data_IF_167060700331
#
_entry.id   IF_167060700331
#
_cell.length_a   1.000
_cell.length_b   1.000
_cell.length_c   1.000
_cell.angle_alpha   90.00
_cell.angle_beta   90.00
_cell.angle_gamma   90.00
#
_symmetry.space_group_name_H-M   'P 1'
#
loop_
_entity.id
_entity.type
_entity.pdbx_description
1 polymer ?
#
# COMPACT_ATOMS: atom_id res chain seq x y z
N UNK A 1 -74.13 -16.94 -9.27
CA UNK A 1 -72.87 -17.66 -9.23
C UNK A 1 -72.19 -16.96 -10.60
N UNK A 2 -71.13 -16.32 -9.81
CA UNK A 2 -70.07 -15.81 -10.69
C UNK A 2 -68.70 -16.62 -11.05
N UNK A 3 -68.55 -16.71 -12.63
CA UNK A 3 -67.28 -17.42 -13.51
C UNK A 3 -66.52 -16.56 -13.52
N UNK A 4 -65.61 -16.13 -12.76
CA UNK A 4 -64.47 -15.15 -12.47
C UNK A 4 -63.60 -16.23 -14.05
N UNK A 5 -63.52 -15.79 -14.95
CA UNK A 5 -62.42 -16.11 -16.28
C UNK A 5 -61.22 -16.22 -15.47
N UNK A 6 -60.92 -17.73 -14.91
CA UNK A 6 -59.39 -17.82 -14.83
C UNK A 6 -58.39 -17.46 -15.80
N UNK A 7 -58.53 -17.44 -17.07
CA UNK A 7 -57.66 -17.33 -18.08
C UNK A 7 -57.42 -16.06 -18.51
N UNK A 8 -58.39 -15.39 -18.17
CA UNK A 8 -58.12 -13.89 -18.72
C UNK A 8 -57.36 -13.53 -17.10
N UNK A 9 -57.17 -13.64 -15.79
CA UNK A 9 -55.85 -13.50 -14.87
C UNK A 9 -54.34 -14.00 -15.56
N UNK A 10 -55.29 -15.29 -15.88
CA UNK A 10 -53.74 -15.46 -15.99
C UNK A 10 -52.70 -15.78 -17.29
N UNK A 11 -53.75 -14.62 -18.60
CA UNK A 11 -52.41 -13.88 -19.12
C UNK A 11 -52.57 -12.34 -18.38
N UNK A 12 -53.12 -12.35 -18.56
CA UNK A 12 -53.01 -10.35 -17.47
C UNK A 12 -51.59 -11.21 -16.57
N UNK A 13 -51.20 -12.01 -15.53
CA UNK A 13 -50.14 -12.01 -14.71
C UNK A 13 -48.79 -12.67 -15.29
N UNK A 14 -49.10 -13.58 -17.05
CA UNK A 14 -48.09 -13.94 -17.49
C UNK A 14 -47.71 -12.65 -18.10
N UNK A 15 -48.53 -11.58 -18.47
CA UNK A 15 -47.90 -10.37 -19.23
C UNK A 15 -47.54 -9.56 -18.48
N UNK A 16 -48.01 -9.38 -17.12
CA UNK A 16 -46.99 -8.77 -15.64
C UNK A 16 -45.47 -8.91 -16.00
N UNK A 17 -45.55 -10.08 -15.75
CA UNK A 17 -43.93 -11.11 -15.24
C UNK A 17 -43.47 -10.83 -16.93
N UNK A 18 -43.58 -10.78 -18.05
CA UNK A 18 -42.63 -10.22 -19.01
C UNK A 18 -42.66 -8.81 -18.98
N UNK A 19 -43.41 -8.08 -18.42
CA UNK A 19 -42.81 -6.72 -18.34
C UNK A 19 -41.68 -6.26 -17.60
N UNK A 20 -41.86 -7.27 -16.15
CA UNK A 20 -40.78 -7.34 -15.36
C UNK A 20 -39.74 -7.54 -15.77
N UNK A 21 -39.58 -8.71 -16.64
CA UNK A 21 -38.47 -9.49 -17.31
C UNK A 21 -37.81 -8.70 -18.19
N UNK A 22 -38.08 -7.62 -18.69
CA UNK A 22 -36.86 -6.66 -19.24
C UNK A 22 -36.02 -6.30 -18.59
N UNK A 23 -35.21 -6.94 -18.53
CA UNK A 23 -33.62 -6.75 -18.26
C UNK A 23 -33.40 -5.04 -18.34
N UNK A 24 -33.16 -4.17 -16.89
CA UNK A 24 -32.89 -2.93 -16.64
C UNK A 24 -31.73 -2.82 -18.01
N UNK A 25 -31.68 -1.66 -18.25
CA UNK A 25 -30.75 -1.23 -19.38
C UNK A 25 -29.07 -1.52 -18.50
N UNK A 26 -28.32 -2.05 -19.06
CA UNK A 26 -26.95 -1.86 -18.24
C UNK A 26 -27.00 -0.68 -17.84
N UNK A 27 -26.27 -0.08 -16.34
CA UNK A 27 -26.07 0.89 -16.08
C UNK A 27 -24.92 1.48 -16.60
N UNK A 28 -25.04 2.81 -17.53
CA UNK A 28 -23.98 3.13 -17.70
C UNK A 28 -22.91 3.24 -17.37
N UNK A 29 -21.54 2.03 -17.63
CA UNK A 29 -20.52 2.23 -17.03
C UNK A 29 -19.75 3.50 -17.06
N UNK A 30 -19.52 4.01 -15.93
CA UNK A 30 -18.76 5.79 -15.95
C UNK A 30 -17.28 5.01 -15.96
N UNK A 31 -16.82 5.74 -17.52
CA UNK A 31 -15.75 5.71 -18.25
C UNK A 31 -15.13 5.95 -17.07
N UNK A 32 -14.18 4.83 -17.16
CA UNK A 32 -13.08 5.64 -15.50
C UNK A 32 -12.13 6.00 -16.34
N UNK A 33 -11.81 7.49 -16.62
CA UNK A 33 -10.56 8.21 -16.69
C UNK A 33 -9.49 7.83 -16.39
N UNK A 34 -8.74 7.29 -16.82
CA UNK A 34 -7.32 6.79 -15.92
C UNK A 34 -6.61 8.11 -16.21
N UNK A 35 -5.86 8.31 -14.80
CA UNK A 35 -5.00 9.33 -14.80
C UNK A 35 -3.84 8.84 -14.18
N UNK A 36 -2.59 9.65 -14.31
CA UNK A 36 -1.41 9.59 -14.00
C UNK A 36 -0.65 10.90 -14.02
N UNK A 37 -0.28 11.26 -13.15
CA UNK A 37 0.59 12.62 -12.48
C UNK A 37 1.86 12.53 -13.01
N UNK A 38 2.56 11.60 -13.19
CA UNK A 38 3.72 11.17 -13.59
C UNK A 38 3.88 11.10 -15.21
N UNK A 39 2.73 11.16 -15.80
CA UNK A 39 2.47 10.80 -17.23
C UNK A 39 3.47 11.73 -18.38
N UNK A 40 4.38 11.45 -19.19
CA UNK A 40 5.98 12.02 -19.78
C UNK A 40 6.70 11.92 -18.85
N UNK A 41 6.95 11.22 -17.60
CA UNK A 41 8.41 10.97 -17.29
C UNK A 41 9.23 9.87 -16.83
N UNK A 42 10.06 10.18 -17.73
CA UNK A 42 11.05 8.79 -18.35
C UNK A 42 11.43 7.96 -17.24
N UNK A 43 11.30 8.14 -16.09
CA UNK A 43 11.11 7.55 -14.82
C UNK A 43 10.35 6.49 -14.61
N UNK A 44 9.17 6.41 -15.00
CA UNK A 44 7.57 5.76 -14.59
C UNK A 44 7.29 5.32 -15.99
N UNK A 45 6.36 5.17 -15.08
CA UNK A 45 4.80 3.90 -15.82
C UNK A 45 4.08 5.07 -16.57
N UNK A 46 3.71 5.05 -18.75
CA UNK A 46 3.14 5.75 -18.97
C UNK A 46 1.90 5.11 -19.60
N UNK A 47 0.79 5.88 -19.91
CA UNK A 47 -0.88 5.15 -20.18
C UNK A 47 -1.00 4.82 -21.21
N UNK A 48 -0.86 3.09 -20.99
CA UNK A 48 -1.06 2.95 -22.45
C UNK A 48 0.02 2.05 -22.68
N UNK A 49 1.26 1.77 -21.67
CA UNK A 49 1.86 0.82 -22.07
C UNK A 49 1.12 -0.53 -20.94
N UNK A 50 1.66 -1.85 -21.42
CA UNK A 50 1.66 -2.58 -20.78
C UNK A 50 2.92 -2.59 -19.29
N UNK A 51 2.64 -3.22 -18.40
CA UNK A 51 3.77 -3.72 -16.99
C UNK A 51 4.89 -4.17 -18.12
N UNK A 52 4.70 -5.03 -19.13
CA UNK A 52 6.00 -5.88 -19.39
C UNK A 52 6.49 -5.22 -20.25
N UNK A 53 6.33 -4.33 -20.87
CA UNK A 53 6.66 -3.41 -21.82
C UNK A 53 7.57 -2.45 -21.34
N UNK A 54 6.82 -2.08 -20.22
CA UNK A 54 7.58 -0.57 -18.76
C UNK A 54 8.46 -1.09 -18.17
N UNK A 55 8.87 -2.38 -18.06
CA UNK A 55 9.87 -2.86 -16.97
C UNK A 55 10.94 -3.51 -18.38
N UNK A 56 10.96 -3.74 -19.81
CA UNK A 56 11.01 -4.02 -20.96
C UNK A 56 12.29 -2.79 -21.42
N UNK A 57 11.53 -1.75 -20.94
CA UNK A 57 11.90 -0.43 -21.43
C UNK A 57 13.16 0.16 -20.42
N UNK A 58 12.53 -0.09 -18.91
CA UNK A 58 13.17 0.08 -17.83
C UNK A 58 13.39 -0.46 -16.90
N UNK A 59 14.06 -1.61 -17.26
CA UNK A 59 14.51 -3.01 -16.07
C UNK A 59 15.22 -2.28 -14.85
N UNK A 60 14.81 -2.24 -14.01
CA UNK A 60 15.78 -2.22 -12.60
C UNK A 60 16.95 -2.94 -12.44
N UNK A 61 16.83 -3.57 -12.80
CA UNK A 61 18.68 -5.14 -12.54
C UNK A 61 19.34 -4.08 -12.91
N UNK A 62 18.94 -3.59 -14.76
CA UNK A 62 20.42 -2.61 -15.59
C UNK A 62 20.72 -1.68 -15.60
N UNK A 63 19.19 -0.78 -15.25
CA UNK A 63 19.06 0.76 -15.29
C UNK A 63 20.36 1.42 -14.17
N UNK A 64 20.82 2.48 -14.51
CA UNK A 64 21.74 2.82 -13.73
C UNK A 64 21.09 3.73 -12.87
N UNK A 65 21.75 3.72 -11.37
CA UNK A 65 21.27 5.30 -10.55
C UNK A 65 21.45 6.15 -11.26
N UNK A 66 23.03 6.62 -11.67
CA UNK A 66 22.98 7.95 -12.29
C UNK A 66 21.83 8.01 -13.60
N UNK A 67 21.18 7.35 -14.41
CA UNK A 67 19.96 7.56 -14.88
C UNK A 67 18.65 8.16 -14.01
N UNK A 68 18.54 7.06 -13.21
CA UNK A 68 17.19 7.32 -12.17
C UNK A 68 17.66 6.76 -11.32
N UNK A 69 16.86 7.26 -9.96
CA UNK A 69 17.52 6.81 -8.63
C UNK A 69 16.23 5.94 -8.17
N UNK A 70 15.37 5.80 -8.73
CA UNK A 70 13.96 5.09 -8.60
C UNK A 70 13.36 5.40 -9.90
N UNK A 71 12.60 4.10 -10.26
CA UNK A 71 11.55 3.47 -10.85
C UNK A 71 10.37 3.60 -10.56
N UNK A 72 9.05 4.23 -10.99
CA UNK A 72 7.64 4.51 -10.60
C UNK A 72 6.60 4.36 -11.34
N UNK A 73 5.78 3.63 -10.38
CA UNK A 73 4.22 3.44 -10.88
C UNK A 73 2.96 3.81 -10.32
N UNK A 74 2.40 4.45 -11.03
CA UNK A 74 0.92 5.26 -9.85
C UNK A 74 -0.18 4.49 -10.49
N UNK A 75 -0.66 4.20 -9.92
CA UNK A 75 -2.27 3.80 -9.85
C UNK A 75 -3.18 4.68 -10.97
N UNK A 76 -3.43 4.04 -11.81
CA UNK A 76 -4.10 5.03 -12.72
C UNK A 76 -5.80 5.49 -12.40
N UNK A 77 -6.11 4.40 -11.54
CA UNK A 77 -7.62 4.46 -10.92
C UNK A 77 -7.93 5.08 -9.63
N UNK A 78 -7.46 6.48 -9.47
CA UNK A 78 -7.73 7.79 -9.01
C UNK A 78 -9.16 7.76 -8.22
N UNK A 79 -9.76 7.84 -6.87
CA UNK A 79 -10.91 8.50 -6.92
C UNK A 79 -10.98 9.92 -7.19
N UNK A 80 -11.58 10.47 -7.93
CA UNK A 80 -11.88 11.76 -8.36
C UNK A 80 -12.31 12.99 -7.33
N UNK A 81 -12.42 12.18 -6.33
CA UNK A 81 -13.37 12.98 -5.13
C UNK A 81 -12.60 12.80 -3.71
N UNK A 82 -11.34 12.29 -4.06
CA UNK A 82 -10.63 12.49 -3.16
C UNK A 82 -9.73 13.95 -2.93
N UNK A 83 -9.73 15.04 -2.63
CA UNK A 83 -9.42 16.52 -1.64
C UNK A 83 -7.18 15.78 -1.80
N UNK A 84 -6.85 15.98 -2.93
CA UNK A 84 -5.59 16.40 -2.73
C UNK A 84 -5.05 17.20 -1.56
N UNK A 85 -4.91 17.08 -0.77
CA UNK A 85 -3.90 17.45 0.08
C UNK A 85 -2.87 17.27 0.26
N UNK A 86 -1.91 18.49 -0.15
CA UNK A 86 -0.43 18.77 -0.35
C UNK A 86 0.03 18.53 1.11
N UNK A 87 1.26 17.20 1.65
CA UNK A 87 1.67 16.84 3.06
C UNK A 87 2.48 18.32 3.14
N UNK A 88 2.37 18.89 3.98
CA UNK A 88 3.37 20.24 5.05
C UNK A 88 4.46 19.45 5.51
N UNK A 89 5.43 18.84 4.51
CA UNK A 89 6.58 17.83 4.89
C UNK A 89 7.48 18.70 5.31
N UNK A 90 7.64 19.91 5.45
CA UNK A 90 8.90 20.51 5.89
C UNK A 90 8.58 20.84 7.01
N UNK A 91 7.02 21.79 7.52
CA UNK A 91 6.50 21.99 8.73
C UNK A 91 6.96 20.26 9.70
N UNK A 92 6.07 19.57 9.23
CA UNK A 92 6.14 18.25 9.77
C UNK A 92 7.67 17.93 9.88
N UNK A 93 8.05 17.36 9.59
CA UNK A 93 10.29 17.64 9.95
C UNK A 93 10.65 18.74 10.86
N UNK A 94 10.81 19.73 10.53
CA UNK A 94 11.42 21.02 11.44
C UNK A 94 10.34 20.21 13.37
N UNK A 95 8.75 20.94 12.85
CA UNK A 95 8.62 20.12 14.50
C UNK A 95 8.80 18.88 14.67
N UNK A 96 9.19 17.89 14.09
CA UNK A 96 8.84 16.36 14.38
C UNK A 96 11.24 16.00 14.65
N UNK A 97 11.54 16.83 14.41
CA UNK A 97 13.31 17.31 14.88
C UNK A 97 12.66 17.64 16.51
N UNK A 98 12.41 18.75 16.42
CA UNK A 98 12.14 19.13 17.74
C UNK A 98 11.40 17.63 19.17
N UNK A 99 10.46 17.48 18.27
CA UNK A 99 9.90 15.92 18.94
C UNK A 99 11.15 15.18 19.64
N UNK A 100 12.13 15.06 18.88
CA UNK A 100 12.96 13.47 19.25
C UNK A 100 14.24 14.10 19.87
N UNK A 101 14.67 15.24 19.30
CA UNK A 101 15.60 16.24 20.23
C UNK A 101 14.49 16.31 22.27
N UNK A 102 13.88 16.20 21.97
CA UNK A 102 13.30 16.51 23.38
C UNK A 102 12.98 14.63 24.28
N UNK A 103 12.66 14.32 23.31
CA UNK A 103 12.09 12.58 23.79
C UNK A 103 13.92 12.29 24.18
N UNK A 104 14.68 12.41 23.56
CA UNK A 104 16.46 12.35 23.93
C UNK A 104 16.93 12.76 25.49
N UNK A 105 16.39 14.25 25.35
CA UNK A 105 16.28 14.72 27.08
C UNK A 105 15.34 13.92 27.48
N UNK A 106 14.93 13.78 27.48
CA UNK A 106 13.79 13.34 28.42
C UNK A 106 14.28 11.37 29.08
N UNK A 107 14.70 11.14 28.09
CA UNK A 107 15.31 9.49 28.37
C UNK A 107 16.78 9.67 29.34
N UNK A 108 17.32 10.90 28.88
CA UNK A 108 18.84 10.78 29.73
C UNK A 108 18.13 11.41 30.97
N UNK A 109 17.32 11.98 31.45
CA UNK A 109 16.35 12.43 32.52
C UNK A 109 16.22 11.28 33.07
N UNK A 110 15.40 10.45 32.34
CA UNK A 110 15.23 9.14 33.23
C UNK A 110 16.37 8.36 33.80
N UNK A 111 17.10 8.34 33.27
CA UNK A 111 18.26 7.46 33.23
C UNK A 111 19.22 8.47 34.22
N UNK A 112 19.37 9.25 34.93
CA UNK A 112 20.14 10.16 35.58
C UNK A 112 19.43 10.23 37.13
N UNK A 113 17.86 10.09 36.56
CA UNK A 113 17.21 10.22 38.26
C UNK A 113 17.02 9.05 38.30
N UNK A 114 17.73 7.99 37.94
CA UNK A 114 17.39 6.19 37.92
C UNK A 114 18.57 5.30 39.53
N UNK A 115 18.83 6.76 39.71
CA UNK A 115 20.27 6.15 41.18
C UNK A 115 19.31 5.60 42.24
N UNK A 116 19.20 4.72 42.47
CA UNK A 116 17.65 4.44 43.47
C UNK A 116 16.59 4.00 43.54
N UNK A 117 16.37 4.15 42.09
CA UNK A 117 15.10 3.24 41.24
C UNK A 117 15.28 2.20 41.43
N UNK A 118 14.52 1.27 41.02
CA UNK A 118 14.41 -0.72 41.09
C UNK A 118 14.80 -0.74 39.68
N UNK A 119 15.44 -1.35 38.44
CA UNK A 119 15.75 -1.16 37.17
C UNK A 119 14.13 -1.63 36.38
N UNK A 120 13.32 -2.28 37.13
CA UNK A 120 12.33 -2.43 36.35
C UNK A 120 11.11 -1.46 35.99
N UNK A 121 11.06 -0.64 36.80
CA UNK A 121 10.85 0.86 37.15
C UNK A 121 11.44 1.56 36.19
N UNK A 122 12.55 1.83 36.15
CA UNK A 122 13.34 2.75 34.63
C UNK A 122 13.14 2.24 33.59
N UNK A 123 13.16 0.57 32.94
CA UNK A 123 12.55 0.43 31.97
C UNK A 123 11.32 0.41 31.63
N UNK A 124 10.26 0.46 32.42
CA UNK A 124 8.31 0.71 32.16
C UNK A 124 8.83 2.37 32.07
N UNK A 125 9.64 3.32 32.37
CA UNK A 125 9.44 4.71 31.97
C UNK A 125 9.99 5.18 30.77
N UNK A 126 11.40 4.04 30.40
CA UNK A 126 11.71 4.40 28.97
C UNK A 126 10.55 3.52 27.77
N UNK A 127 10.23 3.14 28.19
CA UNK A 127 8.88 2.14 27.30
C UNK A 127 7.88 3.02 27.40
N UNK A 128 7.40 4.02 28.51
CA UNK A 128 6.46 4.69 28.41
C UNK A 128 6.67 6.04 27.49
N UNK A 129 7.96 6.66 27.79
CA UNK A 129 8.55 7.73 26.52
C UNK A 129 8.75 7.56 25.08
N UNK A 130 9.01 6.07 25.53
CA UNK A 130 9.06 5.14 23.94
C UNK A 130 7.58 5.49 22.89
N UNK A 131 6.35 4.87 23.95
CA UNK A 131 5.26 4.85 23.10
C UNK A 131 4.93 6.51 23.08
N UNK A 132 4.68 7.12 23.75
CA UNK A 132 4.44 8.33 23.73
C UNK A 132 4.84 9.81 23.30
N UNK A 133 6.41 8.83 22.97
CA UNK A 133 6.66 9.81 21.24
C UNK A 133 6.68 8.93 20.13
N UNK A 134 6.17 8.06 20.26
CA UNK A 134 5.56 7.20 18.56
C UNK A 134 4.40 8.20 18.64
N UNK A 135 3.34 8.35 19.18
CA UNK A 135 1.92 8.61 19.80
C UNK A 135 2.30 10.27 18.87
N UNK A 136 2.98 11.00 19.74
CA UNK A 136 3.33 12.39 19.19
C UNK A 136 3.98 12.72 17.85
N UNK A 137 4.65 11.26 17.28
CA UNK A 137 4.93 11.73 15.88
C UNK A 137 3.98 11.55 15.31
N UNK A 138 2.62 10.69 15.69
CA UNK A 138 1.38 10.17 14.57
C UNK A 138 0.74 11.17 14.47
N UNK A 139 0.39 11.61 15.51
CA UNK A 139 -0.44 12.81 15.59
C UNK A 139 0.31 14.20 15.00
N UNK A 140 1.21 14.26 14.93
CA UNK A 140 1.99 15.25 14.48
C UNK A 140 1.75 15.16 12.65
N UNK A 141 1.97 13.83 12.32
CA UNK A 141 1.81 13.44 10.98
C UNK A 141 0.57 13.73 10.24
N UNK A 142 -0.34 13.27 11.06
CA UNK A 142 -1.68 13.74 10.96
C UNK A 142 -1.93 15.13 10.67
N UNK A 143 -1.84 15.95 11.60
CA UNK A 143 -1.92 17.72 11.71
C UNK A 143 -1.11 17.86 10.38
N UNK A 144 -0.06 17.21 9.84
CA UNK A 144 0.63 17.98 8.77
C UNK A 144 0.25 16.90 7.37
N UNK A 145 -0.86 16.20 7.56
CA UNK A 145 -1.12 15.30 6.51
C UNK A 145 -0.17 14.29 5.54
N UNK A 146 0.98 13.83 6.86
CA UNK A 146 2.03 13.13 6.25
C UNK A 146 1.13 11.51 6.65
N UNK A 147 0.58 11.39 5.87
CA UNK A 147 -0.44 9.95 6.14
C UNK A 147 0.15 8.68 5.31
N UNK A 148 0.57 9.13 4.35
CA UNK A 148 1.64 7.85 3.44
C UNK A 148 2.27 6.55 4.39
N UNK A 149 2.15 5.68 3.71
CA UNK A 149 3.10 4.38 4.27
C UNK A 149 3.63 3.44 3.29
N UNK A 150 4.50 2.71 3.56
CA UNK A 150 4.64 1.80 2.23
C UNK A 150 5.23 0.35 2.90
N UNK A 151 5.08 -0.40 2.43
CA UNK A 151 5.13 -2.38 2.11
C UNK A 151 7.15 -1.81 1.60
N UNK A 152 7.65 -2.13 2.43
CA UNK A 152 9.19 -2.71 1.87
C UNK A 152 9.21 -4.37 1.56
N UNK A 153 9.88 -4.26 0.03
CA UNK A 153 10.63 -5.31 -0.68
C UNK A 153 11.76 -5.55 -0.36
N UNK A 154 12.47 -6.16 -0.63
CA UNK A 154 13.73 -6.42 -1.16
C UNK A 154 14.30 -7.58 -1.55
N UNK A 155 13.84 -7.96 -3.29
CA UNK A 155 14.21 -8.69 -4.23
C UNK A 155 15.63 -8.58 -4.54
N UNK A 156 16.45 -9.89 -4.73
CA UNK A 156 17.29 -9.81 -5.70
C UNK A 156 17.68 -9.12 -7.03
N UNK A 157 19.07 -9.13 -7.62
CA UNK A 157 19.17 -8.23 -8.35
C UNK A 157 18.71 -9.22 -10.03
N UNK A 158 18.62 -10.69 -9.89
CA UNK A 158 18.19 -11.57 -11.01
C UNK A 158 16.58 -11.52 -10.41
N UNK A 159 16.10 -11.54 -9.31
CA UNK A 159 14.45 -11.52 -9.78
C UNK A 159 13.59 -10.23 -9.68
N UNK A 160 14.59 -8.94 -9.62
CA UNK A 160 14.03 -7.39 -9.10
C UNK A 160 12.85 -7.23 -10.43
N UNK A 161 13.17 -7.71 -11.54
CA UNK A 161 12.41 -7.33 -12.95
C UNK A 161 11.28 -8.13 -13.09
N UNK A 162 11.07 -9.42 -12.51
CA UNK A 162 10.21 -9.89 -12.53
C UNK A 162 9.11 -9.16 -11.50
N UNK A 163 10.04 -9.26 -10.43
CA UNK A 163 8.97 -9.02 -8.67
C UNK A 163 8.68 -7.40 -8.97
N UNK A 164 8.83 -6.55 -9.97
CA UNK A 164 8.65 -5.33 -10.60
C UNK A 164 7.51 -5.18 -11.23
N UNK A 165 7.64 -6.17 -12.44
CA UNK A 165 6.65 -6.14 -13.32
C UNK A 165 5.23 -6.87 -12.72
N UNK A 166 5.46 -7.93 -11.89
CA UNK A 166 4.42 -8.02 -11.02
C UNK A 166 3.63 -7.20 -9.84
N UNK A 167 4.38 -6.46 -9.41
CA UNK A 167 3.74 -5.14 -8.84
C UNK A 167 3.50 -4.23 -9.67
N UNK A 168 3.94 -3.55 -10.64
CA UNK A 168 3.57 -2.29 -11.64
C UNK A 168 2.43 -3.10 -12.17
N UNK A 169 1.50 -4.36 -12.34
CA UNK A 169 0.62 -4.48 -13.22
C UNK A 169 -0.38 -4.28 -11.55
N UNK A 170 0.02 -5.09 -10.88
CA UNK A 170 -0.98 -5.06 -9.42
C UNK A 170 -1.19 -3.73 -9.23
N UNK A 171 -0.39 -2.76 -9.16
CA UNK A 171 -0.67 -1.00 -8.88
C UNK A 171 -1.80 -0.91 -9.98
N UNK A 172 -1.10 -1.20 -11.39
CA UNK A 172 -2.16 -0.43 -12.54
C UNK A 172 -3.72 -1.40 -12.73
N UNK A 173 -3.28 -2.15 -12.41
CA UNK A 173 -5.30 -2.89 -11.91
C UNK A 173 -5.63 -2.77 -10.61
N UNK A 174 -5.34 -1.65 -10.02
CA UNK A 174 -5.70 -1.55 -8.59
C UNK A 174 -5.92 -2.74 -7.07
N UNK A 175 -5.11 -3.32 -7.55
CA UNK A 175 -5.05 -4.40 -6.72
C UNK A 175 -4.06 -3.87 -5.48
N UNK A 176 -3.40 -3.43 -5.93
CA UNK A 176 -2.24 -2.98 -4.27
C UNK A 176 -2.05 -1.85 -4.26
N UNK A 177 -1.39 -0.90 -3.91
CA UNK A 177 -2.07 0.27 -3.24
C UNK A 177 -1.74 1.53 -4.18
N UNK A 178 -1.43 2.65 -3.79
CA UNK A 178 -1.69 3.54 -4.74
C UNK A 178 -0.78 4.30 -5.51
N UNK A 179 0.92 4.03 -5.10
CA UNK A 179 1.36 4.02 -6.03
C UNK A 179 2.71 2.44 -5.73
N UNK A 180 3.69 2.48 -6.20
CA UNK A 180 4.91 2.20 -5.90
C UNK A 180 6.16 2.12 -6.65
N UNK A 181 7.67 2.23 -6.32
CA UNK A 181 8.54 2.50 -6.81
C UNK A 181 9.69 1.65 -6.47
N UNK A 182 10.54 1.24 -7.32
CA UNK A 182 11.87 0.33 -6.87
C UNK A 182 13.01 0.74 -7.49
N UNK A 183 14.03 0.82 -6.43
CA UNK A 183 15.73 1.17 -6.97
C UNK A 183 16.09 0.90 -7.84
N UNK A 184 16.73 1.78 -8.86
CA UNK A 184 17.63 0.95 -9.39
C UNK A 184 19.19 0.30 -9.59
N UNK A 185 20.05 0.34 -10.04
CA UNK A 185 20.93 -0.59 -10.19
C UNK A 185 22.08 0.52 -9.49
N UNK A 186 22.50 0.52 -7.79
CA UNK A 186 23.43 0.89 -7.51
C UNK A 186 24.56 0.30 -6.68
N UNK A 187 24.70 -1.72 -7.54
CA UNK A 187 25.77 -2.17 -7.04
C UNK A 187 25.31 -3.26 -6.01
N UNK A 188 24.29 -2.73 -5.69
CA UNK A 188 23.73 -3.91 -4.34
C UNK A 188 23.46 -5.20 -4.79
N UNK A 189 23.39 -6.15 -4.13
CA UNK A 189 22.48 -7.02 -4.25
C UNK A 189 21.23 -7.81 -4.20
N UNK A 190 20.39 -6.49 -3.66
CA UNK A 190 19.02 -6.50 -3.63
C UNK A 190 18.61 -4.86 -4.03
N UNK A 191 17.81 -5.09 -4.44
CA UNK A 191 16.87 -3.59 -4.61
C UNK A 191 16.33 -3.68 -3.53
N UNK A 192 15.56 -2.04 -3.03
CA UNK A 192 14.89 -1.51 -2.29
C UNK A 192 13.46 -1.25 -3.27
N UNK A 193 12.24 -2.26 -3.06
CA UNK A 193 10.61 -2.35 -3.88
C UNK A 193 9.85 -1.69 -2.67
N UNK A 194 9.34 -0.97 -2.47
CA UNK A 194 8.11 -0.02 -1.72
C UNK A 194 6.70 0.32 -2.15
N UNK A 195 5.59 -0.40 -1.62
CA UNK A 195 4.28 -0.22 -2.64
C UNK A 195 3.53 0.31 -1.33
N UNK A 196 3.35 1.91 -2.20
CA UNK A 196 2.57 2.83 -1.12
C UNK A 196 1.08 2.40 -0.60
N UNK A 197 0.36 2.80 0.66
CA UNK A 197 -1.08 2.95 0.87
C UNK A 197 -0.58 4.55 1.53
N UNK A 198 -2.32 5.05 0.79
CA UNK A 198 -2.93 6.55 1.54
C UNK A 198 -2.37 7.03 2.40
N UNK A 199 -2.58 6.13 3.88
CA UNK A 199 -3.02 6.01 5.34
C UNK A 199 -2.43 5.26 5.51
N UNK A 200 -1.36 5.23 7.08
CA UNK A 200 -0.69 4.47 7.57
C UNK A 200 -1.77 4.03 8.30
N UNK A 201 -2.69 4.81 8.88
CA UNK A 201 -3.74 4.43 10.18
C UNK A 201 -5.07 3.20 9.50
N UNK A 202 -5.33 3.15 8.07
CA UNK A 202 -6.24 2.45 6.85
C UNK A 202 -5.62 0.77 7.51
N UNK A 203 -5.86 0.86 8.85
CA UNK A 203 -5.11 -0.81 8.97
C UNK A 203 -5.66 -1.89 7.81
N UNK A 204 -7.06 -1.77 7.36
CA UNK A 204 -8.02 -2.59 6.39
C UNK A 204 -7.19 -2.34 4.71
N UNK A 205 -7.17 -1.16 4.45
CA UNK A 205 -5.89 -0.93 3.27
C UNK A 205 -4.44 -1.57 3.51
N UNK A 206 -4.13 -1.27 4.53
CA UNK A 206 -2.65 -1.98 4.71
C UNK A 206 -2.37 -3.45 4.91
N UNK A 207 -3.74 -3.78 5.32
CA UNK A 207 -3.49 -5.39 5.53
C UNK A 207 -4.35 -5.89 3.92
N UNK A 208 -5.27 -5.53 3.36
CA UNK A 208 -5.58 -6.07 1.99
C UNK A 208 -4.27 -5.72 0.69
N UNK A 209 -3.62 -5.15 0.81
CA UNK A 209 -2.30 -4.80 -0.03
C UNK A 209 -1.41 -5.91 0.57
N UNK A 210 -1.39 -6.52 1.39
CA UNK A 210 -0.28 -7.32 2.43
C UNK A 210 -1.34 -8.80 1.68
N UNK A 211 -2.31 -9.10 2.06
CA UNK A 211 -2.96 -10.03 1.10
C UNK A 211 -2.88 -10.17 -0.20
N UNK A 212 -2.83 -9.25 -0.95
CA UNK A 212 -2.91 -9.11 -2.43
C UNK A 212 -0.74 -9.34 -2.58
N UNK A 213 -0.53 -9.18 -1.68
CA UNK A 213 1.64 -9.22 -1.92
C UNK A 213 1.49 -10.69 -1.90
N UNK A 214 0.69 -11.61 -0.76
CA UNK A 214 0.30 -12.83 -0.29
C UNK A 214 0.22 -13.71 -2.29
N UNK A 215 -1.03 -13.68 -2.37
CA UNK A 215 -1.69 -13.85 -3.51
C UNK A 215 -0.57 -13.74 -4.65
N UNK A 216 0.19 -12.78 -4.98
CA UNK A 216 1.08 -12.54 -6.34
C UNK A 216 2.25 -13.45 -5.90
N UNK A 217 1.90 -14.40 -4.62
CA UNK A 217 3.66 -15.11 -4.26
C UNK A 217 4.78 -14.09 -4.06
N UNK A 218 4.58 -12.87 -3.37
CA UNK A 218 5.69 -12.07 -2.97
C UNK A 218 6.33 -11.75 -1.77
N UNK A 219 5.28 -12.67 -0.83
CA UNK A 219 6.04 -12.61 0.59
C UNK A 219 6.97 -14.27 0.36
N UNK A 220 8.02 -13.87 0.55
CA UNK A 220 8.90 -15.01 0.82
C UNK A 220 8.83 -15.70 1.59
N UNK A 221 9.00 -16.96 2.02
CA UNK A 221 9.11 -17.87 3.01
C UNK A 221 9.97 -17.66 4.05
N UNK A 222 9.96 -17.40 4.45
CA UNK A 222 11.45 -17.23 5.83
C UNK A 222 11.49 -15.67 6.28
N UNK A 223 11.18 -14.78 4.82
CA UNK A 223 11.43 -12.99 5.54
C UNK A 223 9.85 -12.46 5.52
N UNK A 224 10.10 -11.59 6.65
CA UNK A 224 8.74 -10.72 7.21
C UNK A 224 9.14 -9.62 6.33
N UNK A 225 8.19 -8.95 5.64
CA UNK A 225 8.32 -7.95 5.51
C UNK A 225 7.45 -6.91 6.39
N UNK A 226 8.39 -5.28 6.21
CA UNK A 226 7.98 -4.63 7.23
C UNK A 226 7.26 -3.19 6.48
N UNK A 227 6.32 -2.70 7.05
CA UNK A 227 5.49 -1.48 6.78
C UNK A 227 6.04 -0.48 7.51
N UNK A 228 6.25 1.09 6.78
CA UNK A 228 6.58 2.05 7.45
C UNK A 228 5.96 3.12 6.88
N UNK A 229 5.74 3.78 7.94
CA UNK A 229 5.12 5.47 7.91
C UNK A 229 6.03 6.01 7.24
N UNK A 230 5.31 6.93 6.41
CA UNK A 230 7.01 8.22 5.69
C UNK A 230 7.34 8.83 6.28
N UNK A 231 6.59 9.34 8.08
CA UNK A 231 7.00 10.14 8.87
C UNK A 231 8.08 9.71 9.40
N UNK A 232 8.19 8.47 9.71
CA UNK A 232 9.54 7.85 10.37
C UNK A 232 10.86 8.05 8.83
N UNK A 233 10.24 8.01 7.91
CA UNK A 233 11.32 8.29 6.63
C UNK A 233 12.08 9.66 6.83
N UNK A 234 10.85 10.86 6.71
CA UNK A 234 11.73 12.23 7.37
C UNK A 234 11.83 12.39 8.13
N UNK A 235 12.13 12.04 9.37
CA UNK A 235 12.72 12.10 10.57
C UNK A 235 13.54 11.06 10.77
N UNK A 236 14.21 10.60 10.04
CA UNK A 236 15.43 9.83 9.69
C UNK A 236 15.45 8.44 10.53
N UNK A 237 14.04 7.98 11.22
CA UNK A 237 13.71 7.12 12.04
C UNK A 237 14.11 5.44 11.02
N UNK A 238 15.26 5.25 11.04
CA UNK A 238 15.53 3.87 10.09
C UNK A 238 16.03 2.70 11.23
N UNK A 239 16.33 1.74 11.10
CA UNK A 239 17.29 0.52 11.89
C UNK A 239 18.36 1.04 12.87
N UNK A 240 19.29 1.77 11.69
CA UNK A 240 19.94 2.13 12.34
C UNK A 240 19.82 3.31 13.42
N UNK A 241 19.17 3.80 13.65
CA UNK A 241 18.41 5.25 14.59
C UNK A 241 17.31 5.17 15.28
N UNK A 242 16.54 4.19 15.08
CA UNK A 242 15.39 4.22 15.96
C UNK A 242 15.47 3.41 17.15
N UNK A 243 16.60 2.85 17.70
CA UNK A 243 17.00 2.43 19.02
C UNK A 243 17.35 3.59 20.10
N UNK A 244 17.68 4.79 19.53
CA UNK A 244 18.13 5.73 20.07
C UNK A 244 16.71 6.25 21.21
N UNK A 245 15.40 6.44 19.66
CA UNK A 245 14.20 6.65 20.79
C UNK A 245 13.57 5.26 21.55
N UNK A 246 14.16 4.43 21.75
CA UNK A 246 13.30 3.54 22.24
C UNK A 246 12.35 2.95 21.38
N UNK A 247 12.30 3.62 19.78
CA UNK A 247 11.41 2.78 18.47
C UNK A 247 11.38 1.78 17.51
N UNK A 248 10.88 1.50 17.47
CA UNK A 248 11.27 0.31 16.15
C UNK A 248 11.04 0.78 14.51
N UNK A 249 12.07 0.53 13.69
CA UNK A 249 11.84 1.76 12.14
C UNK A 249 10.38 1.18 11.27
N UNK A 250 9.75 0.30 11.52
CA UNK A 250 8.56 0.03 11.07
C UNK A 250 6.98 -0.33 12.15
N UNK A 251 6.21 0.14 11.27
CA UNK A 251 4.60 0.38 12.25
C UNK A 251 4.12 -0.95 12.17
N UNK A 252 4.15 -1.76 11.05
CA UNK A 252 3.33 -2.55 11.07
C UNK A 252 4.77 -3.61 10.37
N UNK A 253 4.23 -5.21 10.61
CA UNK A 253 4.87 -6.35 9.84
C UNK A 253 4.20 -7.78 9.31
N UNK A 254 4.41 -8.51 8.66
CA UNK A 254 3.53 -9.15 7.84
C UNK A 254 3.04 -10.52 8.56
N UNK A 255 3.61 -10.80 9.26
CA UNK A 255 3.90 -12.19 10.62
C UNK A 255 2.98 -11.83 11.45
N UNK A 256 2.73 -10.53 12.46
CA UNK A 256 2.04 -9.89 13.31
C UNK A 256 0.93 -9.88 12.95
N UNK A 257 0.98 -9.03 11.43
CA UNK A 257 -0.51 -8.89 10.82
C UNK A 257 -1.27 -9.98 10.45
N UNK A 258 -0.65 -11.01 10.00
CA UNK A 258 -1.09 -12.32 9.51
C UNK A 258 -1.84 -12.95 11.06
N UNK A 259 -1.25 -13.11 12.17
CA UNK A 259 -1.45 -13.61 13.27
C UNK A 259 -2.71 -13.07 14.14
N UNK A 260 -2.63 -12.00 13.37
CA UNK A 260 -4.04 -11.06 13.91
C UNK A 260 -5.45 -11.78 13.40
N UNK A 261 -5.74 -12.13 12.32
CA UNK A 261 -6.40 -12.69 11.45
C UNK A 261 -7.26 -11.30 10.68
N UNK A 262 -6.13 -10.12 10.42
CA UNK A 262 -6.62 -9.16 9.98
C UNK A 262 -6.58 -8.95 8.17
N UNK A 263 -6.11 -9.96 7.45
CA UNK A 263 -6.59 -10.28 6.35
C UNK A 263 -7.63 -10.93 6.10
N UNK A 264 -8.34 -9.89 5.11
CA UNK A 264 -9.88 -10.17 4.37
C UNK A 264 -9.83 -11.56 3.45
N UNK A 265 -10.53 -13.15 3.93
CA UNK A 265 -10.26 -13.83 3.11
C UNK A 265 -10.53 -13.50 1.60
N UNK A 266 -9.50 -14.04 1.07
CA UNK A 266 -9.33 -14.23 0.03
C UNK A 266 -10.69 -14.48 -0.61
N UNK A 267 -10.55 -13.41 -1.87
CA UNK A 267 -12.49 -13.27 -2.44
C UNK A 267 -11.51 -14.18 -3.46
N UNK A 268 -12.26 -15.46 -3.83
CA UNK A 268 -12.12 -16.22 -5.06
C UNK A 268 -12.99 -15.73 -5.95
N UNK A 269 -12.12 -14.73 -6.30
CA UNK A 269 -12.56 -14.56 -7.97
C UNK A 269 -12.02 -15.11 -9.24
N UNK A 270 -13.22 -16.22 -10.36
CA UNK A 270 -12.62 -16.85 -11.15
C UNK A 270 -12.14 -16.97 -11.87
N UNK A 271 -10.66 -17.78 -12.39
CA UNK A 271 -9.71 -17.00 -13.14
C UNK A 271 -10.64 -17.53 -14.90
N UNK A 272 -11.26 -16.41 -15.50
CA UNK A 272 -11.79 -16.60 -16.63
C UNK A 272 -10.70 -17.71 -17.78
N UNK A 273 -11.08 -18.89 -17.94
CA UNK A 273 -10.08 -19.55 -18.58
C UNK A 273 -10.25 -19.08 -19.82
N UNK A 274 -8.65 -18.82 -20.58
CA UNK A 274 -9.10 -18.59 -21.75
C UNK A 274 -9.16 -19.99 -22.70
N UNK A 275 -10.60 -19.99 -23.70
CA UNK A 275 -11.01 -20.87 -24.72
C UNK A 275 -10.27 -21.00 -25.90
N UNK A 276 -9.13 -22.06 -25.66
CA UNK A 276 -8.72 -22.40 -26.65
C UNK A 276 -9.69 -23.49 -27.94
N UNK A 277 -9.99 -22.91 -28.67
CA UNK A 277 -10.60 -23.39 -30.25
C UNK A 277 -10.68 -22.29 -31.31
N UNK A 278 -9.54 -23.52 -32.05
CA UNK A 278 -9.49 -23.23 -33.13
C UNK A 278 -8.94 -24.35 -34.21
N UNK A 279 -9.63 -24.96 -34.35
CA UNK A 279 -9.46 -25.84 -35.49
C UNK A 279 -10.18 -25.53 -36.56
N UNK A 280 -10.17 -25.84 -37.69
CA UNK A 280 -10.97 -26.09 -38.72
C UNK A 280 -11.34 -24.57 -38.91
N UNK A 281 -11.02 -23.71 -40.12
CA UNK A 281 -10.12 -24.19 -41.62
C UNK A 281 -9.06 -23.49 -41.87
#
# INVERSE_FOLDING_TARGET
>A
MSGIDRQAMERERLARQSKLKRKAPPEPQLKVELFNFRQGSHDAWQLGETADDFVKRLPPDTTSISTCPWIWVENPRRNQQEKSTCPQVDQFTESGMQLLEQSELNRHKIQANGAGVPQGMLTKQLIQESKDLQQRIADLAVAHGVLSGKWMLFPKANQVNRVWAQVAQGVIDNRLGCSAKVATNDGNEERLLCIYTKDFRDVDEVSRVLAELETLGLLYHGRTLYYKHDAYTYLDIRSATASKYGLQASLYNSRTMKMAGKLPKASTSPLKKQSTLNKYF
#
